data_IF_522762520445
#
_entry.id   IF_522762520445
#
_cell.length_a   1.000
_cell.length_b   1.000
_cell.length_c   1.000
_cell.angle_alpha   90.00
_cell.angle_beta   90.00
_cell.angle_gamma   90.00
#
_symmetry.space_group_name_H-M   'P 1'
#
loop_
_entity.id
_entity.type
_entity.pdbx_description
1 polymer ?
#
# COMPACT_ATOMS: atom_id res chain seq x y z
N UNK A 1 12.79 -21.01 -11.57
CA UNK A 1 11.71 -20.86 -12.67
C UNK A 1 11.04 -21.10 -11.21
N UNK A 2 10.60 -22.16 -10.85
CA UNK A 2 9.14 -21.94 -10.23
C UNK A 2 9.26 -21.13 -9.48
N UNK A 3 9.56 -20.21 -8.70
CA UNK A 3 9.21 -19.37 -7.77
C UNK A 3 8.95 -18.44 -8.75
N UNK A 4 9.55 -17.66 -9.70
CA UNK A 4 8.52 -16.26 -10.45
C UNK A 4 6.80 -16.71 -10.14
N UNK A 5 6.44 -17.65 -10.37
CA UNK A 5 5.20 -18.16 -10.47
C UNK A 5 4.37 -18.23 -9.50
N UNK A 6 4.90 -18.72 -8.82
CA UNK A 6 4.29 -18.74 -6.84
C UNK A 6 4.45 -16.87 -6.41
N UNK A 7 5.34 -16.58 -6.90
CA UNK A 7 5.67 -15.09 -6.06
C UNK A 7 4.47 -14.34 -7.02
N UNK A 8 4.46 -14.30 -8.12
CA UNK A 8 3.32 -13.71 -9.00
C UNK A 8 1.73 -13.99 -8.35
N UNK A 9 1.66 -15.27 -8.16
CA UNK A 9 0.28 -15.97 -7.37
C UNK A 9 0.28 -15.08 -6.01
N UNK A 10 1.45 -15.26 -5.38
CA UNK A 10 1.01 -14.54 -3.84
C UNK A 10 0.75 -13.04 -4.05
N UNK A 11 1.10 -11.83 -5.03
CA UNK A 11 1.25 -11.04 -4.71
C UNK A 11 -0.02 -10.93 -5.40
N UNK A 12 -0.80 -11.79 -6.63
CA UNK A 12 -1.76 -11.22 -6.62
C UNK A 12 -2.92 -11.88 -5.96
N UNK A 13 -3.11 -12.33 -4.96
CA UNK A 13 -3.71 -12.96 -3.41
C UNK A 13 -3.88 -11.44 -2.84
N UNK A 14 -2.78 -10.91 -2.56
CA UNK A 14 -2.68 -10.01 -1.74
C UNK A 14 -3.37 -8.57 -2.44
N UNK A 15 -2.67 -7.78 -3.52
CA UNK A 15 -4.16 -7.30 -4.26
C UNK A 15 -5.38 -7.27 -3.52
N UNK A 16 -5.79 -8.94 -3.82
CA UNK A 16 -7.69 -9.18 -3.97
C UNK A 16 -8.10 -8.48 -2.55
N UNK A 17 -7.35 -8.85 -1.61
CA UNK A 17 -7.14 -8.33 -0.59
C UNK A 17 -8.23 -6.79 -0.42
N UNK A 18 -9.00 -6.65 0.49
CA UNK A 18 -10.02 -4.92 0.78
C UNK A 18 -8.75 -4.48 0.39
N UNK A 19 -7.86 -4.10 1.97
CA UNK A 19 -7.08 -3.37 2.16
C UNK A 19 -5.80 -2.69 1.16
N UNK A 20 -6.44 -3.72 0.30
CA UNK A 20 -4.80 -3.56 -0.74
C UNK A 20 -5.35 -3.34 -2.55
N UNK A 21 -6.58 -3.97 -2.22
CA UNK A 21 -7.68 -3.49 -3.32
C UNK A 21 -7.74 -2.30 -4.27
N UNK A 22 -6.90 -1.09 -3.43
CA UNK A 22 -6.95 0.08 -4.19
C UNK A 22 -5.39 0.88 -3.61
N UNK A 23 -5.14 1.37 -4.43
CA UNK A 23 -4.18 2.45 -4.39
C UNK A 23 -3.72 3.31 -3.07
N UNK A 24 -2.80 3.22 -2.81
CA UNK A 24 -2.51 4.00 -1.76
C UNK A 24 -2.38 5.27 -1.36
N UNK A 25 -2.24 5.71 -2.26
CA UNK A 25 -1.66 7.67 -2.64
C UNK A 25 -3.37 8.20 -3.31
N UNK A 26 -4.37 7.12 -4.68
CA UNK A 26 -5.02 7.97 -4.83
C UNK A 26 -6.28 7.24 -4.77
N UNK A 27 -6.38 6.27 -4.28
CA UNK A 27 -7.67 5.20 -3.91
C UNK A 27 -8.18 4.74 -4.89
N UNK A 28 -7.30 4.53 -6.50
CA UNK A 28 -7.96 4.04 -7.71
C UNK A 28 -7.84 2.14 -6.85
N UNK A 29 -8.97 1.94 -8.00
CA UNK A 29 -9.10 0.33 -7.33
C UNK A 29 -7.77 -0.60 -8.29
N UNK A 30 -7.79 -1.20 -8.39
CA UNK A 30 -6.59 -2.63 -8.67
C UNK A 30 -5.58 -2.31 -9.09
N UNK A 31 -4.57 -1.69 -8.34
CA UNK A 31 -3.51 -1.33 -8.16
C UNK A 31 -2.41 -2.71 -8.65
N UNK A 32 -1.99 -2.05 -9.80
CA UNK A 32 -1.02 -3.01 -10.71
C UNK A 32 0.49 -2.93 -10.31
N UNK A 33 0.69 -2.24 -9.51
CA UNK A 33 2.14 -1.72 -9.57
C UNK A 33 2.33 -1.78 -7.67
N UNK A 34 3.48 -2.02 -7.13
CA UNK A 34 4.14 -2.46 -6.07
C UNK A 34 5.53 -1.94 -5.60
N UNK A 35 5.28 -0.88 -4.41
CA UNK A 35 6.82 -0.18 -3.59
C UNK A 35 6.85 -1.33 -2.80
N UNK A 36 8.14 -2.30 -3.51
CA UNK A 36 8.95 -3.40 -2.09
C UNK A 36 9.35 -2.69 -1.00
N UNK A 37 10.14 -1.70 -0.96
CA UNK A 37 10.70 -0.95 -0.08
C UNK A 37 9.45 -0.20 1.16
N UNK A 38 8.62 -0.36 0.38
CA UNK A 38 7.44 0.62 1.67
C UNK A 38 6.05 -0.55 1.84
N UNK A 39 6.04 -1.45 1.38
CA UNK A 39 4.88 -2.71 1.13
C UNK A 39 3.85 -1.76 0.49
N UNK A 40 3.47 -1.12 -0.38
CA UNK A 40 2.24 -0.34 -0.82
C UNK A 40 2.01 -1.22 -2.02
N UNK A 41 0.94 -0.87 -2.42
CA UNK A 41 0.28 -0.87 -3.99
C UNK A 41 0.05 0.73 -4.68
N UNK A 42 0.24 0.23 -5.39
CA UNK A 42 0.02 2.00 -6.27
C UNK A 42 -0.76 1.43 -7.95
N UNK A 43 -1.53 2.06 -8.17
CA UNK A 43 -1.70 2.31 -9.36
C UNK A 43 -0.40 2.88 -10.83
N UNK A 44 -0.54 2.61 -12.03
CA UNK A 44 0.48 3.39 -13.07
C UNK A 44 0.79 4.59 -12.67
N UNK A 45 -0.08 5.64 -12.58
CA UNK A 45 0.08 6.91 -12.65
C UNK A 45 0.52 7.00 -11.36
N UNK A 46 0.29 7.08 -10.20
CA UNK A 46 1.44 6.95 -8.96
C UNK A 46 2.30 6.65 -8.60
N UNK A 47 2.68 5.34 -9.81
CA UNK A 47 4.19 4.71 -10.27
C UNK A 47 5.27 5.69 -10.49
N UNK A 48 4.69 6.00 -11.55
CA UNK A 48 5.32 7.52 -12.67
C UNK A 48 6.43 8.46 -11.07
N UNK A 49 5.28 8.98 -10.47
CA UNK A 49 5.31 9.55 -9.01
C UNK A 49 7.06 9.06 -8.57
N UNK A 50 6.48 7.74 -7.78
CA UNK A 50 7.07 7.00 -7.27
C UNK A 50 8.71 7.00 -7.59
N UNK A 51 8.68 6.50 -9.22
CA UNK A 51 9.64 6.40 -9.77
C UNK A 51 10.73 7.74 -9.84
N UNK A 52 10.21 8.77 -9.83
CA UNK A 52 11.17 9.99 -9.41
C UNK A 52 11.31 10.30 -8.22
N UNK A 53 10.69 10.07 -7.18
CA UNK A 53 11.22 10.24 -5.88
C UNK A 53 12.00 8.88 -5.18
N UNK A 54 12.76 8.32 -5.91
CA UNK A 54 13.27 6.84 -5.53
C UNK A 54 13.18 6.07 -5.15
N UNK A 55 11.44 6.05 -5.04
CA UNK A 55 10.86 4.61 -4.34
C UNK A 55 11.18 3.70 -5.35
N UNK A 56 11.24 2.52 -4.87
CA UNK A 56 11.79 1.54 -5.51
C UNK A 56 10.15 0.77 -6.02
N UNK A 57 10.06 0.78 -7.27
CA UNK A 57 8.43 0.55 -7.50
C UNK A 57 8.37 -0.42 -8.70
N UNK A 58 8.21 -1.79 -8.56
CA UNK A 58 7.77 -3.16 -9.40
C UNK A 58 6.75 -3.41 -9.96
N UNK A 59 6.50 -3.22 -11.25
CA UNK A 59 4.82 -4.58 -11.90
C UNK A 59 4.52 -5.57 -11.05
N UNK A 60 3.72 -5.88 -10.87
CA UNK A 60 3.22 -6.64 -10.49
C UNK A 60 3.18 -8.38 -10.82
N UNK A 61 2.68 -7.86 -12.58
CA UNK A 61 2.24 -8.66 -13.21
C UNK A 61 3.44 -8.87 -14.46
N UNK A 62 4.56 -7.73 -14.58
CA UNK A 62 5.55 -7.80 -15.53
C UNK A 62 7.04 -8.23 -15.07
N UNK A 63 7.19 -7.76 -14.03
CA UNK A 63 8.22 -7.46 -13.23
C UNK A 63 8.47 -8.86 -12.39
N UNK A 64 10.29 -8.93 -12.55
CA UNK A 64 10.53 -10.52 -11.93
C UNK A 64 10.42 -9.98 -10.38
N UNK A 65 10.08 -10.85 -9.61
CA UNK A 65 9.73 -10.72 -7.95
C UNK A 65 10.73 -11.56 -7.23
N UNK A 66 11.78 -11.43 -6.46
CA UNK A 66 12.75 -12.61 -6.11
C UNK A 66 11.74 -12.45 -4.45
N UNK A 67 12.26 -13.87 -3.60
CA UNK A 67 11.47 -14.45 -2.48
C UNK A 67 11.31 -13.71 -1.64
N UNK A 68 12.15 -13.23 -1.34
CA UNK A 68 12.52 -11.47 -0.50
C UNK A 68 11.76 -10.71 -0.30
N UNK A 69 11.62 -10.06 -1.50
CA UNK A 69 10.86 -8.52 -1.95
C UNK A 69 9.31 -9.36 -1.67
N UNK A 70 8.94 -10.60 -1.91
CA UNK A 70 7.70 -10.89 -1.67
C UNK A 70 7.12 -10.72 -0.06
N UNK A 71 8.06 -11.75 0.65
CA UNK A 71 8.22 -12.06 1.82
C UNK A 71 7.97 -10.10 2.11
N UNK A 72 8.47 -9.63 2.30
CA UNK A 72 8.84 -8.50 2.42
C UNK A 72 7.54 -7.41 2.58
N UNK A 73 6.99 -7.39 1.32
CA UNK A 73 5.78 -7.04 0.87
C UNK A 73 4.62 -7.37 1.48
N UNK A 74 4.63 -8.85 2.20
CA UNK A 74 3.85 -9.30 2.60
C UNK A 74 4.09 -9.41 4.26
N UNK A 75 5.22 -9.21 4.56
CA UNK A 75 4.94 -8.64 5.78
C UNK A 75 4.53 -7.05 6.35
N UNK A 76 4.92 -6.02 5.66
CA UNK A 76 4.63 -4.97 5.52
C UNK A 76 3.42 -4.13 5.34
N UNK A 77 2.75 -5.22 4.21
CA UNK A 77 1.21 -4.32 3.88
C UNK A 77 0.52 -5.01 4.93
N UNK A 78 0.77 -6.06 5.74
CA UNK A 78 -0.40 -6.37 7.25
C UNK A 78 0.55 -5.69 8.27
N UNK A 79 1.75 -5.30 8.26
CA UNK A 79 1.70 -4.09 9.65
C UNK A 79 1.48 -3.00 9.25
N UNK A 80 1.28 -2.34 8.07
CA UNK A 80 0.65 -0.96 8.24
C UNK A 80 -1.08 -0.91 8.34
N UNK A 81 -1.26 -2.28 7.97
CA UNK A 81 -3.21 -2.76 8.49
C UNK A 81 -2.89 -2.32 9.79
N UNK A 82 -2.06 -2.94 10.84
CA UNK A 82 -1.75 -3.21 11.89
C UNK A 82 -1.58 -1.57 12.79
N UNK A 83 -0.93 -0.80 11.87
CA UNK A 83 -0.48 1.13 12.22
C UNK A 83 -1.62 1.54 11.47
N UNK A 84 -2.01 1.11 10.74
CA UNK A 84 -3.44 1.80 10.21
C UNK A 84 -4.49 1.63 11.59
N UNK A 85 -5.36 0.43 11.95
CA UNK A 85 -5.98 -0.03 12.93
C UNK A 85 -5.56 0.86 14.10
N UNK A 86 -3.96 0.49 14.93
CA UNK A 86 -3.76 0.89 16.24
C UNK A 86 -3.97 2.63 15.67
N UNK A 87 -3.35 3.36 14.75
CA UNK A 87 -3.51 4.15 14.68
C UNK A 87 -4.83 5.54 14.14
N UNK A 88 -5.35 4.32 13.77
CA UNK A 88 -7.26 4.45 14.34
C UNK A 88 -7.31 4.65 15.21
N UNK A 89 -7.55 3.43 15.92
CA UNK A 89 -7.82 3.37 17.50
C UNK A 89 -7.13 4.17 18.72
N UNK A 90 -5.84 5.07 18.23
CA UNK A 90 -4.77 6.17 18.76
C UNK A 90 -5.71 7.52 18.33
N UNK A 91 -5.54 7.56 17.03
CA UNK A 91 -6.14 8.51 16.16
C UNK A 91 -7.63 9.20 16.70
N UNK A 92 -8.50 8.24 17.28
CA UNK A 92 -9.97 8.62 17.68
C UNK A 92 -9.58 8.83 19.34
N UNK A 93 -8.49 9.04 19.75
CA UNK A 93 -8.07 9.31 21.17
C UNK A 93 -7.60 10.84 20.87
N UNK A 94 -6.43 10.73 19.95
CA UNK A 94 -5.97 12.11 19.30
C UNK A 94 -6.46 13.37 18.65
N UNK A 95 -7.06 12.53 17.88
CA UNK A 95 -7.68 13.54 16.69
C UNK A 95 -9.29 14.01 17.19
N UNK A 96 -9.89 13.44 18.13
CA UNK A 96 -11.13 14.17 19.11
C UNK A 96 -10.29 15.79 19.51
N UNK A 97 -9.12 15.85 20.14
CA UNK A 97 -8.57 16.83 20.46
C UNK A 97 -8.01 18.12 19.23
N UNK A 98 -8.51 17.63 18.23
CA UNK A 98 -7.78 18.63 16.54
C UNK A 98 -9.10 19.19 16.21
N UNK A 99 -9.44 18.14 15.85
CA UNK A 99 -10.95 18.42 15.47
C UNK A 99 -12.50 19.53 15.99
N UNK A 100 -11.77 19.71 17.24
CA UNK A 100 -12.34 20.73 17.79
C UNK A 100 -12.02 22.04 18.03
N UNK A 101 -10.73 22.77 16.87
CA UNK A 101 -10.24 24.19 16.99
C UNK A 101 -10.13 24.56 15.63
N UNK A 102 -10.36 23.99 14.75
CA UNK A 102 -10.20 23.97 13.41
C UNK A 102 -11.02 23.56 12.57
N UNK A 103 -12.53 24.22 12.09
CA UNK A 103 -13.33 24.48 11.09
C UNK A 103 -15.12 23.93 11.73
N UNK A 104 -15.58 24.60 12.40
CA UNK A 104 -17.34 25.62 12.15
C UNK A 104 -16.91 26.89 12.08
N UNK A 105 -16.97 27.00 10.48
CA UNK A 105 -16.70 28.07 10.00
C UNK A 105 -17.45 28.43 7.98
N UNK A 106 -18.65 27.42 7.49
CA UNK A 106 -18.75 28.30 6.80
C UNK A 106 -20.64 27.38 6.56
N UNK A 107 -21.53 28.03 7.23
CA UNK A 107 -23.08 28.33 6.33
C UNK A 107 -23.78 29.77 7.34
#
# INVERSE_FOLDING_TARGET
MANRERNKKILLELVKQSDNSRCADCGEPEPDWASYKLGIFVCLNCSGIHRSLSSHVKSIRLDFWEDKLVEVITVLSVTHLYFCCIRLCLCVILMCVCVFILGDGSS
#
